data_IF_719718471821
#
_entry.id   IF_719718471821
#
_cell.length_a   1.000
_cell.length_b   1.000
_cell.length_c   1.000
_cell.angle_alpha   90.00
_cell.angle_beta   90.00
_cell.angle_gamma   90.00
#
_symmetry.space_group_name_H-M   'P 1'
#
loop_
_entity.id
_entity.type
_entity.pdbx_description
1 polymer ?
#
# COMPACT_ATOMS: atom_id res chain seq x y z
N UNK A 1 3.32 -3.37 14.75
CA UNK A 1 3.82 -2.31 13.41
C UNK A 1 2.91 -0.93 13.77
N UNK A 2 3.70 0.15 13.49
CA UNK A 2 3.13 1.35 13.74
C UNK A 2 2.57 2.28 12.59
N UNK A 3 1.93 3.30 12.81
CA UNK A 3 1.73 4.11 11.50
C UNK A 3 2.52 4.79 10.49
N UNK A 4 3.71 4.89 11.62
CA UNK A 4 4.71 5.29 10.82
C UNK A 4 5.29 4.27 9.72
N UNK A 5 5.29 2.96 10.20
CA UNK A 5 6.04 1.83 9.42
C UNK A 5 5.22 2.25 7.44
N UNK A 6 4.50 2.44 7.32
CA UNK A 6 3.64 2.89 6.52
C UNK A 6 3.51 3.98 5.25
N UNK A 7 4.14 5.12 5.64
CA UNK A 7 4.72 6.47 4.95
C UNK A 7 6.14 6.38 5.06
N UNK A 8 6.37 7.02 3.38
CA UNK A 8 7.94 7.34 3.26
C UNK A 8 7.49 8.97 3.07
N UNK A 9 8.71 9.22 4.19
CA UNK A 9 8.97 11.07 4.00
C UNK A 9 9.48 11.40 2.78
N UNK A 10 9.05 12.95 2.32
CA UNK A 10 9.83 13.32 1.17
C UNK A 10 11.26 14.18 1.61
N UNK A 11 12.32 13.68 1.31
CA UNK A 11 13.47 14.90 1.40
C UNK A 11 13.10 16.20 0.84
N UNK A 12 12.93 17.01 2.09
CA UNK A 12 12.85 18.23 2.16
C UNK A 12 14.10 19.51 1.20
N UNK A 13 13.45 20.09 0.62
CA UNK A 13 14.45 20.94 -0.23
C UNK A 13 15.17 20.49 -1.07
N UNK A 14 14.41 19.13 -1.57
CA UNK A 14 15.54 18.37 -2.90
C UNK A 14 14.40 18.00 -3.78
N UNK A 15 14.54 18.09 -5.22
CA UNK A 15 13.22 17.67 -6.01
C UNK A 15 13.57 16.05 -5.71
N UNK A 16 12.30 15.77 -5.28
CA UNK A 16 12.38 13.69 -5.28
C UNK A 16 11.81 13.65 -6.56
N UNK A 17 12.41 12.40 -7.16
CA UNK A 17 11.62 11.64 -7.98
C UNK A 17 10.70 10.28 -7.50
N UNK A 18 9.75 10.97 -8.23
CA UNK A 18 8.22 10.32 -7.82
C UNK A 18 7.15 10.09 -9.26
N UNK A 19 6.12 9.18 -8.92
CA UNK A 19 5.47 8.54 -9.45
C UNK A 19 3.95 9.03 -9.12
N UNK A 20 3.00 9.71 -9.29
CA UNK A 20 1.70 10.06 -9.13
C UNK A 20 0.98 8.54 -9.27
N UNK A 21 0.42 8.36 -8.47
CA UNK A 21 0.20 6.78 -7.95
C UNK A 21 -1.69 6.59 -8.11
N UNK A 22 -2.17 7.84 -7.51
CA UNK A 22 -3.61 8.42 -7.78
C UNK A 22 -3.98 9.42 -6.70
N UNK A 23 -4.76 10.25 -8.02
CA UNK A 23 -5.37 11.30 -7.60
C UNK A 23 -6.54 11.99 -7.46
N UNK A 24 -7.21 12.34 -6.19
CA UNK A 24 -8.43 12.95 -6.19
C UNK A 24 -8.58 14.25 -6.42
N UNK A 25 -7.79 14.90 -5.89
CA UNK A 25 -7.88 16.52 -6.70
C UNK A 25 -6.14 16.95 -6.49
N UNK A 26 -5.84 17.74 -6.78
CA UNK A 26 -4.58 18.62 -6.53
C UNK A 26 -3.86 18.56 -5.54
N UNK A 27 -4.84 19.09 -4.15
CA UNK A 27 -4.72 19.11 -3.00
C UNK A 27 -4.45 16.98 -2.09
N UNK A 28 -5.13 16.97 -2.85
CA UNK A 28 -5.37 15.03 -2.20
C UNK A 28 -4.98 13.99 -3.27
N UNK A 29 -3.71 13.29 -3.54
CA UNK A 29 -3.20 12.93 -4.21
C UNK A 29 -1.94 11.69 -3.65
N UNK A 30 -1.08 10.65 -3.93
CA UNK A 30 -0.70 9.88 -3.52
C UNK A 30 0.55 9.75 -4.87
N UNK A 31 1.52 9.21 -3.54
CA UNK A 31 2.86 9.52 -4.67
C UNK A 31 3.71 7.98 -4.02
N UNK A 32 4.19 7.46 -5.48
CA UNK A 32 5.35 6.57 -5.04
C UNK A 32 6.57 7.34 -4.91
N UNK A 33 8.04 6.75 -4.39
CA UNK A 33 9.05 7.07 -5.02
C UNK A 33 9.96 5.91 -5.14
N UNK A 34 10.41 6.25 -6.59
CA UNK A 34 11.01 5.32 -7.52
C UNK A 34 12.66 4.93 -6.46
N UNK A 35 13.35 5.54 -6.54
CA UNK A 35 14.48 5.70 -5.75
C UNK A 35 14.61 5.33 -4.47
N UNK A 36 13.46 5.05 -3.65
CA UNK A 36 13.33 4.80 -2.20
C UNK A 36 13.78 2.81 -2.21
N UNK A 37 14.77 2.32 -1.96
CA UNK A 37 15.09 1.21 -1.43
C UNK A 37 13.74 0.17 -1.45
N UNK A 38 12.84 0.30 -0.61
CA UNK A 38 11.19 -0.45 -0.69
C UNK A 38 10.45 -0.49 -1.72
N UNK A 39 10.89 0.40 -3.14
CA UNK A 39 10.26 0.17 -4.29
C UNK A 39 9.80 -1.14 -4.80
N UNK A 40 11.43 -1.29 -5.24
CA UNK A 40 11.61 -2.57 -5.63
C UNK A 40 10.72 -3.78 -5.08
N UNK A 41 10.74 -3.54 -3.78
CA UNK A 41 9.95 -4.57 -3.08
C UNK A 41 8.71 -4.51 -3.22
N UNK A 42 7.62 -3.35 -3.62
CA UNK A 42 5.97 -3.64 -3.91
C UNK A 42 5.97 -4.49 -4.73
N UNK A 43 6.42 -4.49 -5.75
CA UNK A 43 6.03 -5.58 -6.88
C UNK A 43 5.97 -6.87 -6.43
N UNK A 44 6.86 -7.48 -5.67
CA UNK A 44 7.03 -9.11 -5.17
C UNK A 44 5.86 -8.96 -3.98
N UNK A 45 5.78 -7.96 -3.54
CA UNK A 45 4.71 -7.90 -2.30
C UNK A 45 3.42 -8.03 -3.11
N UNK A 46 3.16 -7.31 -3.87
CA UNK A 46 1.62 -7.82 -4.71
C UNK A 46 1.65 -9.10 -5.59
N UNK A 47 2.05 -9.46 -5.91
CA UNK A 47 2.10 -10.98 -6.53
C UNK A 47 2.19 -12.04 -5.00
N UNK A 48 3.04 -11.57 -4.22
CA UNK A 48 2.36 -12.43 -2.64
C UNK A 48 1.39 -12.73 -2.45
N UNK A 49 0.52 -11.07 -2.48
CA UNK A 49 -0.53 -10.94 -1.52
C UNK A 49 -1.74 -11.69 -2.63
N UNK A 50 -1.25 -11.50 -4.25
CA UNK A 50 -2.03 -11.86 -4.89
C UNK A 50 -2.60 -13.85 -4.86
N UNK A 51 -1.63 -14.24 -4.97
CA UNK A 51 -0.42 -15.83 -4.62
C UNK A 51 -1.87 -16.42 -3.69
N UNK A 52 -1.26 -16.14 -2.56
CA UNK A 52 -2.16 -15.82 -1.11
C UNK A 52 -3.54 -16.16 -0.48
N UNK A 53 -4.02 -14.71 -0.83
CA UNK A 53 -5.06 -14.41 -0.63
C UNK A 53 -6.12 -14.75 -2.09
N UNK A 54 -6.23 -14.74 -3.27
CA UNK A 54 -6.99 -15.70 -4.35
C UNK A 54 -7.45 -16.87 -3.59
N UNK A 55 -6.62 -17.84 -3.13
CA UNK A 55 -7.40 -18.93 -3.07
C UNK A 55 -8.64 -18.91 -2.00
N UNK A 56 -9.06 -20.14 -1.56
CA UNK A 56 -9.85 -20.32 -1.02
C UNK A 56 -9.69 -20.90 0.60
N UNK A 57 -8.32 -20.72 0.84
CA UNK A 57 -7.78 -20.94 1.86
C UNK A 57 -7.12 -20.02 3.24
N UNK A 58 -7.51 -18.96 2.07
CA UNK A 58 -7.27 -17.64 3.00
C UNK A 58 -7.72 -17.54 4.15
N UNK A 59 -7.64 -16.58 4.81
CA UNK A 59 -7.90 -16.30 6.66
C UNK A 59 -9.20 -15.57 6.22
N UNK A 60 -10.42 -15.48 6.51
CA UNK A 60 -11.35 -14.51 6.55
C UNK A 60 -11.27 -13.26 7.59
N UNK A 61 -11.97 -12.48 7.54
CA UNK A 61 -11.31 -10.96 8.37
C UNK A 61 -12.65 -10.97 9.35
N UNK A 62 -12.54 -11.85 10.25
CA UNK A 62 -13.47 -11.90 11.34
C UNK A 62 -14.20 -10.54 11.97
N UNK A 63 -13.56 -9.86 12.23
CA UNK A 63 -13.92 -8.20 12.80
C UNK A 63 -13.06 -7.43 12.39
N UNK A 64 -13.39 -6.24 11.54
CA UNK A 64 -13.29 -5.16 10.94
C UNK A 64 -12.30 -4.10 12.38
N UNK A 65 -11.34 -4.30 12.94
CA UNK A 65 -10.66 -3.21 13.77
C UNK A 65 -10.15 -1.87 13.18
N UNK A 66 -10.94 -1.02 14.15
CA UNK A 66 -10.35 0.74 13.09
C UNK A 66 -9.25 0.65 13.19
N UNK A 67 -8.12 1.54 11.98
CA UNK A 67 -6.96 1.68 12.11
C UNK A 67 -5.86 0.33 11.97
N UNK A 68 -6.68 -0.89 11.72
CA UNK A 68 -5.75 -2.39 11.28
C UNK A 68 -5.66 -2.41 10.21
N UNK A 69 -4.46 -2.55 9.90
CA UNK A 69 -3.74 -3.40 8.26
C UNK A 69 -4.48 -4.75 8.40
N UNK A 70 -5.22 -4.61 6.72
CA UNK A 70 -6.04 -6.12 6.32
C UNK A 70 -5.18 -6.12 4.71
N UNK A 71 -5.25 -7.47 4.69
CA UNK A 71 -5.26 -7.81 2.37
C UNK A 71 -6.56 -7.55 2.40
N UNK A 72 -7.30 -6.48 1.18
CA UNK A 72 -8.63 -6.35 1.39
C UNK A 72 -8.03 -6.09 -0.62
N UNK A 73 -9.37 -7.22 -0.93
CA UNK A 73 -9.63 -7.04 -2.95
C UNK A 73 -9.89 -5.76 -3.36
N UNK A 74 -9.17 -5.16 -4.09
CA UNK A 74 -9.52 -3.86 -5.05
C UNK A 74 -8.86 -4.16 -6.49
N UNK A 75 -9.51 -3.59 -7.59
CA UNK A 75 -8.54 -3.64 -8.89
C UNK A 75 -8.34 -5.15 -9.68
N UNK A 76 -9.04 -6.13 -9.09
CA UNK A 76 -8.85 -7.17 -9.43
C UNK A 76 -7.52 -7.82 -8.67
N UNK A 77 -7.15 -7.58 -7.47
CA UNK A 77 -5.92 -8.14 -6.85
C UNK A 77 -6.40 -7.96 -5.29
N UNK A 78 -5.13 -8.06 -4.92
CA UNK A 78 -5.15 -8.04 -3.49
C UNK A 78 -3.84 -7.76 -3.26
N UNK A 79 -4.37 -6.13 -1.65
CA UNK A 79 -3.85 -5.45 -1.67
C UNK A 79 -3.51 -5.10 0.10
N UNK A 80 -2.63 -4.20 0.71
CA UNK A 80 -2.48 -3.87 1.92
C UNK A 80 -3.29 -2.81 1.94
N UNK A 81 -4.56 -2.80 2.50
CA UNK A 81 -5.40 -1.63 3.38
C UNK A 81 -5.45 -1.09 4.82
N UNK A 82 -5.85 -0.32 5.11
CA UNK A 82 -6.12 0.40 6.29
C UNK A 82 -7.55 0.51 6.58
N UNK A 83 -8.31 -0.30 7.63
CA UNK A 83 -9.31 0.05 8.28
C UNK A 83 -9.97 1.86 8.22
N UNK A 84 -10.27 2.30 7.51
CA UNK A 84 -10.78 3.93 8.15
C UNK A 84 -12.48 3.60 8.93
#
# INVERSE_FOLDING_TARGET
>A
MKLEDFHLQLVENVNNDVILSSLITAAHFFLQQPSHPSYSSLGTLNQVMNQVYSTSEAPALETPIKDAVCAAPTMGGWYRAQIV
#
